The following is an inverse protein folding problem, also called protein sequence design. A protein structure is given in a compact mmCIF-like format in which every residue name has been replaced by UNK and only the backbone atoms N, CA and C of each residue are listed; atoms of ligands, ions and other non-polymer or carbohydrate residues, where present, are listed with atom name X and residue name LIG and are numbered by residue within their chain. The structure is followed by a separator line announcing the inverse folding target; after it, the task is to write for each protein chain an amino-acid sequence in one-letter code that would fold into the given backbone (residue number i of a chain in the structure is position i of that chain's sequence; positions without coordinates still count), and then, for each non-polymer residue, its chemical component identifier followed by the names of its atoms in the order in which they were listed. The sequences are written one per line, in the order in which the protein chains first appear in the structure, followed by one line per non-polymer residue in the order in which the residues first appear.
data_IF_741733366840
#
_entry.id   IF_741733366840
#
_cell.length_a   1.000
_cell.length_b   1.000
_cell.length_c   1.000
_cell.angle_alpha   90.00
_cell.angle_beta   90.00
_cell.angle_gamma   90.00
#
_symmetry.space_group_name_H-M   'P 1'
#
loop_
_entity.id
_entity.type
_entity.pdbx_description
1 polymer ?
#
# COMPACT_ATOMS: atom_id res chain seq x y z
N UNK A 1 1.34 -47.72 23.63
CA UNK A 1 0.63 -47.84 24.99
C UNK A 1 -0.41 -49.25 24.77
N UNK A 2 0.28 -50.27 24.08
CA UNK A 2 -0.28 -51.99 24.54
C UNK A 2 0.70 -52.51 25.47
N UNK A 3 1.94 -52.13 26.05
CA UNK A 3 2.97 -52.90 26.68
C UNK A 3 2.52 -52.91 28.09
N UNK A 4 2.02 -51.83 28.12
CA UNK A 4 1.60 -51.04 29.95
C UNK A 4 0.65 -52.12 30.54
N UNK A 5 -0.65 -52.81 29.93
CA UNK A 5 -1.30 -53.49 30.83
C UNK A 5 -1.47 -54.93 30.59
N UNK A 6 -0.50 -55.69 29.97
CA UNK A 6 -0.89 -57.25 30.28
C UNK A 6 0.02 -57.60 31.67
N UNK A 7 1.16 -56.50 32.19
CA UNK A 7 2.00 -57.08 33.10
C UNK A 7 1.50 -57.24 34.64
N UNK A 8 -0.14 -56.48 34.68
CA UNK A 8 -0.65 -55.92 35.82
C UNK A 8 -1.69 -57.11 36.21
N UNK A 9 -2.06 -58.18 35.49
CA UNK A 9 -2.94 -59.66 35.60
C UNK A 9 -2.84 -60.69 35.95
N UNK A 10 -0.91 -61.06 35.75
CA UNK A 10 -0.38 -62.46 36.19
C UNK A 10 0.22 -61.96 37.24
N UNK A 11 0.65 -60.97 38.08
CA UNK A 11 0.69 -61.29 39.29
C UNK A 11 0.21 -61.72 40.57
N UNK A 12 -0.52 -62.95 40.63
CA UNK A 12 -1.51 -63.68 41.19
C UNK A 12 -1.77 -64.80 41.38
N UNK A 13 -0.60 -65.82 40.72
CA UNK A 13 -0.67 -67.44 40.54
C UNK A 13 0.99 -67.75 41.08
N UNK A 14 0.65 -68.07 42.01
CA UNK A 14 1.85 -68.95 42.65
C UNK A 14 1.52 -70.04 42.86
N UNK A 15 2.52 -71.25 42.06
CA UNK A 15 2.62 -72.59 42.58
C UNK A 15 2.22 -73.08 41.19
N UNK A 16 2.56 -73.38 40.20
CA UNK A 16 2.40 -74.51 38.81
C UNK A 16 3.45 -73.45 37.51
N UNK A 17 3.57 -74.42 37.44
CA UNK A 17 4.87 -74.71 35.98
C UNK A 17 3.46 -74.65 34.43
N UNK A 18 4.15 -73.31 33.99
CA UNK A 18 3.64 -73.36 32.62
C UNK A 18 3.29 -74.61 32.22
N UNK A 19 2.34 -74.83 31.47
CA UNK A 19 1.89 -75.59 30.11
C UNK A 19 2.64 -75.32 28.58
N UNK A 20 3.59 -76.77 28.35
CA UNK A 20 4.26 -76.63 26.94
C UNK A 20 3.46 -75.81 25.75
N UNK A 21 2.31 -75.73 25.58
CA UNK A 21 1.60 -75.13 24.63
C UNK A 21 1.89 -73.73 24.79
N UNK A 22 1.59 -73.20 25.86
CA UNK A 22 1.66 -71.44 26.10
C UNK A 22 3.09 -70.76 25.38
N UNK A 23 4.17 -71.69 25.58
CA UNK A 23 5.46 -71.45 25.35
C UNK A 23 5.13 -71.22 23.49
N UNK A 24 4.96 -72.27 23.07
CA UNK A 24 4.99 -72.59 21.50
C UNK A 24 4.20 -71.49 21.22
N UNK A 25 2.81 -70.73 21.52
CA UNK A 25 2.24 -69.87 20.64
C UNK A 25 3.13 -68.52 21.16
N UNK A 26 3.42 -68.03 22.17
CA UNK A 26 4.68 -67.05 22.39
C UNK A 26 5.71 -67.05 21.13
N UNK A 27 6.55 -68.19 21.20
CA UNK A 27 7.39 -68.10 20.06
C UNK A 27 7.26 -67.80 19.35
N UNK A 28 5.81 -68.55 18.07
CA UNK A 28 5.50 -68.36 17.09
C UNK A 28 5.05 -66.81 16.89
N UNK A 29 4.82 -66.41 17.91
CA UNK A 29 4.49 -64.73 17.84
C UNK A 29 5.84 -63.51 17.73
N UNK A 30 6.41 -64.32 18.23
CA UNK A 30 8.10 -63.15 17.73
C UNK A 30 8.64 -63.44 16.22
N UNK A 31 8.20 -64.55 15.73
CA UNK A 31 8.34 -64.57 13.99
C UNK A 31 7.92 -63.76 12.74
N UNK A 32 6.86 -63.31 13.23
CA UNK A 32 6.22 -62.21 12.68
C UNK A 32 6.73 -60.79 12.42
N UNK A 33 7.96 -60.36 12.04
CA UNK A 33 9.01 -59.56 11.87
C UNK A 33 8.30 -59.25 11.01
N UNK A 34 7.45 -58.61 11.01
CA UNK A 34 6.56 -57.63 9.22
C UNK A 34 8.39 -57.05 8.85
N UNK A 35 8.13 -57.37 7.29
CA UNK A 35 8.93 -56.49 6.54
C UNK A 35 9.43 -55.02 6.99
N UNK A 36 10.34 -54.66 7.63
CA UNK A 36 10.82 -53.07 7.25
C UNK A 36 11.00 -53.47 5.87
N UNK A 37 9.78 -52.70 4.97
CA UNK A 37 9.88 -52.30 3.64
C UNK A 37 10.80 -50.72 3.95
N UNK A 38 11.68 -50.66 3.99
CA UNK A 38 12.08 -49.63 3.61
C UNK A 38 12.01 -48.74 1.94
N UNK A 39 11.04 -48.41 1.97
CA UNK A 39 11.02 -47.94 0.46
C UNK A 39 11.97 -46.52 0.02
N UNK A 40 13.25 -47.40 -0.13
CA UNK A 40 14.43 -46.26 -0.96
C UNK A 40 13.81 -45.68 -1.98
N UNK A 41 13.19 -44.51 -1.99
CA UNK A 41 12.64 -43.83 -2.93
C UNK A 41 14.05 -43.49 -4.23
N UNK A 42 14.03 -44.14 -5.23
CA UNK A 42 14.86 -44.11 -6.38
C UNK A 42 15.69 -42.90 -6.54
N UNK A 43 16.98 -43.03 -6.76
CA UNK A 43 18.12 -41.66 -6.75
C UNK A 43 17.18 -40.37 -7.56
N UNK A 44 16.53 -41.14 -8.67
CA UNK A 44 15.63 -40.17 -9.37
C UNK A 44 14.50 -39.10 -8.61
N UNK A 45 13.65 -40.03 -7.73
CA UNK A 45 13.04 -39.05 -7.15
C UNK A 45 13.78 -38.00 -6.13
N UNK A 46 14.54 -38.46 -5.06
CA UNK A 46 15.57 -37.68 -4.49
C UNK A 46 15.85 -36.73 -5.26
N UNK A 47 16.36 -36.78 -6.40
CA UNK A 47 16.84 -35.66 -6.71
C UNK A 47 15.67 -34.95 -6.98
N UNK A 48 14.93 -35.07 -7.87
CA UNK A 48 13.73 -34.11 -8.17
C UNK A 48 13.34 -33.81 -7.20
N UNK A 49 12.54 -33.99 -5.82
CA UNK A 49 12.24 -33.57 -4.55
C UNK A 49 13.25 -32.52 -4.37
N UNK A 50 14.86 -32.86 -3.67
CA UNK A 50 15.55 -31.69 -3.80
C UNK A 50 15.66 -30.41 -4.65
N UNK A 51 15.53 -30.64 -6.20
CA UNK A 51 15.38 -29.35 -7.02
C UNK A 51 13.95 -28.90 -7.12
N UNK A 52 12.97 -29.55 -6.98
CA UNK A 52 11.63 -29.20 -6.02
C UNK A 52 11.49 -28.05 -5.08
N UNK A 53 12.59 -28.46 -3.82
CA UNK A 53 12.86 -28.03 -2.71
C UNK A 53 13.48 -26.49 -2.74
N UNK A 54 14.57 -26.52 -3.70
CA UNK A 54 15.75 -25.70 -3.97
C UNK A 54 14.68 -24.81 -4.74
N UNK A 55 14.01 -24.81 -5.53
CA UNK A 55 13.14 -23.83 -6.05
C UNK A 55 11.96 -23.48 -5.78
N UNK A 56 11.07 -24.00 -4.96
CA UNK A 56 10.46 -23.88 -3.87
C UNK A 56 11.33 -22.65 -3.09
N UNK A 57 12.02 -22.87 -2.24
CA UNK A 57 13.44 -21.71 -1.36
C UNK A 57 13.77 -20.69 -2.47
N UNK A 58 13.82 -20.60 -3.69
CA UNK A 58 14.22 -19.50 -4.20
C UNK A 58 12.77 -18.79 -4.27
N UNK A 59 11.51 -19.11 -4.79
CA UNK A 59 10.57 -18.67 -4.41
C UNK A 59 10.21 -17.75 -3.33
N UNK A 60 10.82 -17.92 -2.26
CA UNK A 60 10.60 -17.53 -1.28
C UNK A 60 11.01 -15.81 -1.23
N UNK A 61 11.87 -15.54 -1.93
CA UNK A 61 12.19 -14.22 -2.53
C UNK A 61 10.89 -13.42 -1.79
N UNK A 62 10.26 -13.76 -2.89
CA UNK A 62 8.84 -12.96 -3.21
C UNK A 62 8.00 -12.55 -2.34
N UNK A 63 8.58 -13.20 -1.05
CA UNK A 63 7.39 -12.96 0.47
C UNK A 63 8.43 -12.68 1.22
N UNK A 64 9.20 -13.02 1.49
CA UNK A 64 10.34 -12.51 2.40
C UNK A 64 11.22 -11.30 2.01
N UNK A 65 11.28 -10.63 0.58
CA UNK A 65 11.64 -9.41 0.78
C UNK A 65 10.44 -8.17 0.99
N UNK A 66 9.38 -8.34 0.92
CA UNK A 66 8.67 -7.39 0.82
C UNK A 66 8.12 -7.07 2.16
N UNK A 67 8.16 -8.79 3.10
CA UNK A 67 7.68 -8.84 4.31
C UNK A 67 8.92 -8.09 5.29
N UNK A 68 10.07 -8.04 4.69
CA UNK A 68 11.29 -7.60 5.22
C UNK A 68 11.15 -5.66 5.17
N UNK A 69 11.05 -5.19 4.21
CA UNK A 69 10.79 -4.05 3.83
C UNK A 69 9.72 -3.33 5.09
N UNK A 70 8.80 -4.12 4.59
CA UNK A 70 7.39 -3.62 4.95
C UNK A 70 7.80 -3.85 6.74
N UNK A 71 8.08 -4.86 7.52
CA UNK A 71 8.61 -4.83 9.04
C UNK A 71 9.94 -3.43 9.16
N UNK A 72 10.68 -3.38 8.48
CA UNK A 72 11.64 -1.70 8.26
C UNK A 72 10.85 -0.75 8.76
N UNK A 73 9.81 -0.63 7.07
CA UNK A 73 9.48 0.72 7.16
C UNK A 73 8.35 0.90 9.00
N UNK A 74 7.49 -0.49 8.76
CA UNK A 74 6.46 0.10 10.09
C UNK A 74 7.03 0.31 11.28
N UNK A 75 8.73 -0.69 11.64
CA UNK A 75 9.34 -0.52 13.35
C UNK A 75 9.62 0.93 12.92
N UNK A 76 10.45 1.39 11.92
CA UNK A 76 11.02 2.91 11.88
C UNK A 76 9.70 3.61 12.58
N UNK A 77 8.72 3.52 11.26
CA UNK A 77 7.71 4.61 11.60
C UNK A 77 6.74 4.55 13.50
N UNK A 78 7.48 3.19 14.26
CA UNK A 78 7.66 3.37 15.73
C UNK A 78 8.11 4.30 16.25
N UNK A 79 9.34 4.73 15.57
CA UNK A 79 10.72 5.46 16.37
C UNK A 79 10.03 7.48 16.16
N UNK A 80 9.07 7.62 15.17
CA UNK A 80 8.37 8.67 15.09
C UNK A 80 7.61 8.97 16.52
N UNK A 81 7.02 10.36 16.70
CA UNK A 81 6.43 10.50 17.38
C UNK A 81 4.83 10.07 17.04
N UNK A 82 3.97 10.02 18.10
CA UNK A 82 2.83 9.43 17.85
C UNK A 82 1.35 10.21 16.87
N UNK A 83 2.35 11.26 18.00
CA UNK A 83 1.44 12.59 17.05
C UNK A 83 1.21 12.71 15.62
N UNK A 84 0.15 12.32 15.15
CA UNK A 84 0.20 13.34 13.55
C UNK A 84 0.03 14.50 14.34
N UNK A 85 1.39 15.29 14.10
CA UNK A 85 1.34 16.44 14.84
C UNK A 85 0.24 17.78 14.56
N UNK A 86 -0.22 17.96 15.62
CA UNK A 86 -2.01 18.46 15.21
C UNK A 86 -1.11 19.79 14.62
N UNK A 87 -2.00 21.10 14.47
CA UNK A 87 -1.64 22.10 13.49
C UNK A 87 -0.97 22.92 14.82
N UNK A 88 0.03 23.39 15.11
CA UNK A 88 0.56 24.40 16.11
C UNK A 88 -1.12 25.45 16.03
N UNK A 89 -1.74 25.17 17.16
CA UNK A 89 -2.94 26.59 17.60
C UNK A 89 -2.21 27.65 17.63
N UNK A 90 -2.40 28.72 16.97
CA UNK A 90 -2.18 30.36 16.99
C UNK A 90 -1.02 30.67 16.11
N UNK A 91 -1.29 30.83 14.96
CA UNK A 91 -1.39 31.80 13.69
C UNK A 91 -1.80 31.24 12.72
N UNK A 92 -2.77 31.84 12.05
CA UNK A 92 -3.22 31.27 10.61
C UNK A 92 -1.54 31.48 9.42
N UNK A 93 -1.34 30.63 9.70
CA UNK A 93 0.06 30.17 8.77
C UNK A 93 -0.38 30.02 7.50
N UNK A 94 -0.14 30.81 6.96
CA UNK A 94 -0.02 31.84 5.22
C UNK A 94 1.30 30.84 5.22
N UNK A 95 1.19 30.70 3.18
CA UNK A 95 2.59 31.08 2.43
C UNK A 95 3.49 31.25 3.03
N UNK A 96 5.18 30.87 2.72
CA UNK A 96 6.21 31.75 3.89
C UNK A 96 6.61 32.63 3.06
N UNK A 97 7.01 34.06 3.44
CA UNK A 97 6.44 35.32 3.01
C UNK A 97 7.69 35.01 2.06
N UNK A 98 7.58 35.79 1.01
CA UNK A 98 8.12 35.78 -0.36
C UNK A 98 8.34 34.87 -1.30
N UNK A 99 7.52 33.79 -1.51
CA UNK A 99 7.54 32.38 -1.85
C UNK A 99 6.09 32.82 -2.44
N UNK A 100 5.59 32.41 -4.15
CA UNK A 100 4.53 32.41 -5.28
C UNK A 100 4.42 30.58 -4.87
N UNK A 101 3.10 30.08 -3.97
CA UNK A 101 2.53 29.39 -4.35
C UNK A 101 1.22 29.25 -5.73
N UNK A 102 1.12 28.17 -6.37
CA UNK A 102 0.06 27.95 -7.32
C UNK A 102 -0.32 26.26 -6.79
N UNK A 103 -1.70 26.36 -6.41
CA UNK A 103 -2.46 25.12 -6.17
C UNK A 103 -3.02 24.72 -7.12
N UNK A 104 -2.80 24.17 -7.84
CA UNK A 104 -3.76 23.75 -8.83
C UNK A 104 -4.13 22.77 -9.40
N UNK A 105 -6.07 22.48 -8.95
CA UNK A 105 -6.60 21.57 -8.97
C UNK A 105 -7.43 20.89 -10.75
N UNK A 106 -6.95 19.98 -10.51
CA UNK A 106 -7.66 19.52 -12.34
C UNK A 106 -9.07 18.96 -11.75
N UNK A 107 -9.97 18.89 -12.32
CA UNK A 107 -11.55 18.61 -12.36
C UNK A 107 -12.24 18.47 -13.25
N UNK A 108 -13.14 17.25 -13.03
CA UNK A 108 -14.03 16.87 -14.27
C UNK A 108 -15.53 16.12 -13.61
N UNK A 109 -16.57 17.29 -13.87
CA UNK A 109 -18.11 16.82 -13.26
C UNK A 109 -17.41 17.12 -11.69
N UNK A 110 -17.29 17.73 -11.08
CA UNK A 110 -17.04 17.91 -9.67
C UNK A 110 -17.46 18.51 -8.96
N UNK A 111 -18.86 19.06 -9.42
CA UNK A 111 -19.79 20.16 -8.94
C UNK A 111 -20.19 19.57 -7.46
N UNK A 112 -20.51 18.41 -7.05
CA UNK A 112 -20.92 17.91 -5.76
C UNK A 112 -20.04 18.15 -4.61
N UNK A 113 -18.59 18.40 -4.75
CA UNK A 113 -17.47 18.03 -4.07
C UNK A 113 -16.68 19.51 -3.83
N UNK A 114 -16.10 20.09 -5.17
CA UNK A 114 -14.75 21.31 -5.30
C UNK A 114 -14.97 22.06 -4.59
N UNK A 115 -16.62 22.58 -4.14
CA UNK A 115 -16.48 23.93 -3.36
C UNK A 115 -16.08 23.40 -1.97
N UNK A 116 -16.06 22.44 -1.07
CA UNK A 116 -15.62 22.31 0.01
C UNK A 116 -14.13 22.33 -0.06
N UNK A 117 -13.61 21.39 -1.11
CA UNK A 117 -12.46 21.17 -1.28
C UNK A 117 -11.54 22.87 -1.40
N UNK A 118 -12.14 23.69 -2.30
CA UNK A 118 -11.71 25.35 -2.37
C UNK A 118 -11.94 25.96 -1.34
N UNK A 119 -13.08 25.94 -0.68
CA UNK A 119 -13.23 26.29 0.95
C UNK A 119 -12.52 25.88 1.70
N UNK A 120 -11.75 25.14 1.72
CA UNK A 120 -10.12 24.46 2.69
C UNK A 120 -9.55 25.28 2.21
N UNK A 121 -9.20 24.92 1.00
CA UNK A 121 -7.89 25.92 0.47
C UNK A 121 -7.85 26.99 0.66
N UNK A 122 -8.59 27.98 0.37
CA UNK A 122 -8.12 29.51 0.09
C UNK A 122 -7.83 30.11 1.51
N UNK A 123 -8.43 29.97 2.56
CA UNK A 123 -7.87 30.45 4.15
C UNK A 123 -6.30 30.57 4.20
N UNK A 124 -5.60 29.63 3.56
CA UNK A 124 -4.38 29.00 3.72
C UNK A 124 -3.43 29.88 2.97
N UNK A 125 -4.21 30.55 1.88
CA UNK A 125 -3.48 31.39 0.57
C UNK A 125 -3.47 33.00 0.82
N UNK A 126 -1.89 33.49 0.17
CA UNK A 126 -1.90 34.81 -0.09
C UNK A 126 -2.40 35.33 -1.38
N UNK A 127 -2.56 36.68 -0.90
CA UNK A 127 -2.77 37.57 -2.31
C UNK A 127 -1.14 37.16 -3.50
N UNK A 128 -0.89 36.59 -2.99
CA UNK A 128 0.45 36.53 -3.76
C UNK A 128 0.45 35.01 -5.06
N UNK A 129 -0.53 34.13 -4.34
CA UNK A 129 -0.91 32.73 -4.53
C UNK A 129 -2.02 32.78 -5.50
N UNK A 130 -1.96 31.92 -6.49
CA UNK A 130 -2.62 31.49 -7.02
C UNK A 130 -3.30 30.21 -6.73
N UNK A 131 -4.78 29.91 -6.66
CA UNK A 131 -5.72 28.67 -6.71
C UNK A 131 -6.32 28.36 -8.27
N UNK A 132 -5.40 27.76 -9.33
CA UNK A 132 -5.70 27.12 -10.35
C UNK A 132 -6.88 26.23 -10.84
N UNK A 133 -7.99 26.06 -11.33
CA UNK A 133 -8.78 25.02 -11.11
C UNK A 133 -8.77 24.83 -12.87
N UNK A 134 -8.34 23.60 -13.25
CA UNK A 134 -8.40 23.01 -14.70
C UNK A 134 -10.04 21.91 -14.74
N UNK A 135 -11.02 22.95 -15.48
CA UNK A 135 -12.22 21.89 -15.46
C UNK A 135 -12.22 21.42 -16.97
N UNK A 136 -11.35 19.95 -16.72
CA UNK A 136 -11.37 19.37 -17.73
C UNK A 136 -12.76 18.53 -18.62
N UNK A 137 -13.02 18.85 -19.74
CA UNK A 137 -14.19 18.37 -19.92
C UNK A 137 -15.44 18.31 -19.44
N UNK A 138 -15.81 19.58 -18.49
CA UNK A 138 -17.27 19.58 -17.48
C UNK A 138 -18.20 19.51 -17.95
N UNK A 139 -18.96 18.73 -18.27
CA UNK A 139 -20.63 19.25 -18.61
C UNK A 139 -21.69 19.60 -17.40
N UNK A 140 -21.35 19.34 -16.65
CA UNK A 140 -21.90 20.24 -15.25
C UNK A 140 -21.72 21.34 -14.80
N UNK A 141 -22.25 22.02 -13.51
CA UNK A 141 -21.82 23.56 -12.79
C UNK A 141 -20.29 23.51 -12.32
N UNK A 142 -19.32 22.83 -12.98
CA UNK A 142 -18.34 22.36 -12.01
C UNK A 142 -17.19 24.00 -12.22
N UNK A 143 -17.04 24.55 -13.17
CA UNK A 143 -16.48 25.74 -13.46
C UNK A 143 -16.77 26.83 -12.98
N UNK A 144 -18.16 26.74 -12.94
CA UNK A 144 -19.38 27.82 -12.45
C UNK A 144 -18.76 27.69 -10.64
N UNK A 145 -19.08 26.87 -10.31
CA UNK A 145 -18.69 26.79 -8.84
C UNK A 145 -17.43 27.10 -8.67
N UNK A 146 -16.27 27.16 -9.28
CA UNK A 146 -14.92 26.86 -8.79
C UNK A 146 -14.90 28.64 -8.88
N UNK A 147 -15.19 29.19 -10.22
CA UNK A 147 -15.23 30.27 -9.79
C UNK A 147 -15.70 31.16 -9.08
N UNK A 148 -16.72 30.73 -8.48
CA UNK A 148 -17.71 31.42 -7.67
C UNK A 148 -16.92 31.31 -5.99
N UNK A 149 -15.94 30.58 -6.06
CA UNK A 149 -15.29 30.06 -4.65
C UNK A 149 -14.20 30.83 -5.37
N UNK A 150 -13.80 31.57 -5.58
CA UNK A 150 -12.64 33.02 -6.01
C UNK A 150 -11.46 31.45 -6.54
N UNK A 151 -11.16 30.66 -7.39
CA UNK A 151 -10.19 30.28 -8.48
C UNK A 151 -10.22 30.50 -9.48
N UNK A 152 -9.19 31.38 -10.12
CA UNK A 152 -8.32 31.56 -11.33
C UNK A 152 -9.35 29.61 -12.05
N UNK A 153 -9.83 30.24 -12.98
CA UNK A 153 -10.64 28.46 -13.51
C UNK A 153 -10.31 28.75 -14.85
N UNK A 154 -9.58 27.88 -15.52
CA UNK A 154 -9.41 27.94 -17.32
C UNK A 154 -10.31 25.99 -17.50
N UNK A 155 -11.08 26.46 -18.74
CA UNK A 155 -11.74 25.14 -19.36
C UNK A 155 -11.02 24.61 -20.61
N UNK A 156 -10.94 23.06 -20.05
CA UNK A 156 -10.57 22.24 -21.54
C UNK A 156 -11.28 21.68 -22.24
N UNK A 157 -11.40 21.48 -22.99
CA UNK A 157 -12.25 20.86 -24.21
C UNK A 157 -11.74 19.75 -24.61
N UNK A 158 -11.15 18.43 -24.87
CA UNK A 158 -10.25 17.02 -25.28
C UNK A 158 -11.00 15.99 -25.32
N UNK A 159 -11.57 15.79 -26.25
CA UNK A 159 -12.21 14.84 -26.60
C UNK A 159 -11.26 13.33 -26.25
N UNK A 160 -9.93 13.34 -27.20
CA UNK A 160 -8.90 12.51 -27.61
C UNK A 160 -8.00 12.12 -26.01
N UNK A 161 -7.14 13.71 -26.25
CA UNK A 161 -6.73 13.59 -25.09
C UNK A 161 -7.01 13.65 -23.29
N UNK A 162 -7.93 12.53 -22.96
CA UNK A 162 -8.21 12.53 -21.69
C UNK A 162 -7.63 12.28 -20.45
N UNK A 163 -7.97 12.15 -19.40
CA UNK A 163 -7.50 12.25 -18.51
C UNK A 163 -6.65 13.37 -17.10
N UNK A 164 -6.09 12.74 -16.07
CA UNK A 164 -5.63 13.99 -14.98
C UNK A 164 -4.43 14.50 -15.53
N UNK A 165 -3.90 13.56 -16.01
CA UNK A 165 -2.07 14.12 -16.41
C UNK A 165 -2.21 15.06 -17.27
N UNK A 166 -3.36 15.12 -18.92
CA UNK A 166 -3.49 16.32 -19.43
C UNK A 166 -3.88 17.66 -18.73
N UNK A 167 -5.09 17.33 -18.27
CA UNK A 167 -5.54 18.65 -17.25
C UNK A 167 -4.41 19.03 -16.17
N UNK A 168 -3.65 18.43 -15.88
CA UNK A 168 -2.21 18.63 -15.09
C UNK A 168 -1.60 19.93 -16.09
N UNK A 169 -0.81 19.30 -17.14
CA UNK A 169 -0.43 19.56 -17.98
C UNK A 169 -0.78 20.89 -18.36
N UNK A 170 -1.65 21.45 -19.37
CA UNK A 170 -2.93 22.08 -19.38
C UNK A 170 -2.87 23.71 -18.57
N UNK A 171 -2.90 23.21 -16.90
CA UNK A 171 -2.79 24.27 -16.14
C UNK A 171 -1.13 24.52 -15.98
N UNK A 172 -0.31 23.51 -16.19
CA UNK A 172 1.16 23.96 -15.96
C UNK A 172 1.33 24.53 -17.22
N UNK A 173 0.92 24.23 -18.05
CA UNK A 173 1.38 24.99 -19.51
C UNK A 173 0.80 26.83 -19.04
N UNK A 174 -0.54 26.75 -18.53
CA UNK A 174 -0.89 28.11 -18.43
C UNK A 174 -0.38 28.68 -16.92
N UNK A 175 0.12 28.16 -16.13
CA UNK A 175 1.11 28.89 -15.32
C UNK A 175 2.43 29.42 -15.96
N UNK A 176 2.85 28.97 -16.82
CA UNK A 176 4.04 28.92 -17.21
C UNK A 176 3.91 30.60 -18.29
N UNK A 177 2.49 30.25 -18.78
CA UNK A 177 2.42 31.52 -19.84
C UNK A 177 2.14 32.95 -19.10
N UNK A 178 2.01 32.96 -18.00
CA UNK A 178 0.55 33.84 -17.21
C UNK A 178 2.00 34.51 -15.59
N UNK A 179 2.11 33.47 -15.19
CA UNK A 179 2.79 33.94 -13.95
C UNK A 179 3.20 32.36 -13.56
N UNK A 180 4.82 32.28 -13.52
CA UNK A 180 5.20 31.22 -12.88
C UNK A 180 5.37 31.75 -11.30
N UNK A 181 4.97 30.39 -10.68
CA UNK A 181 5.53 30.20 -9.53
C UNK A 181 6.56 29.60 -8.79
N UNK A 182 6.93 30.00 -7.64
CA UNK A 182 8.00 28.95 -7.01
C UNK A 182 7.76 27.25 -6.64
N UNK A 183 6.62 27.15 -6.23
CA UNK A 183 6.11 26.06 -5.83
C UNK A 183 4.88 26.02 -5.83
N UNK A 184 4.72 24.45 -6.87
CA UNK A 184 3.27 23.87 -7.25
C UNK A 184 3.00 23.09 -6.45
N UNK A 185 1.45 23.46 -5.86
CA UNK A 185 0.80 21.76 -5.12
C UNK A 185 -0.48 21.14 -6.08
N UNK A 186 -0.36 19.95 -6.38
CA UNK A 186 -1.54 19.17 -6.96
C UNK A 186 -2.11 18.67 -6.30
N UNK A 187 -3.38 19.24 -6.34
CA UNK A 187 -4.44 18.98 -5.68
C UNK A 187 -5.78 18.02 -5.78
N UNK A 188 -6.28 17.20 -5.95
CA UNK A 188 -7.14 16.37 -6.18
C UNK A 188 -8.86 17.00 -5.60
N UNK A 189 -9.57 17.39 -6.29
CA UNK A 189 -11.09 18.25 -6.45
C UNK A 189 -11.88 17.57 -5.58
N UNK A 190 -11.48 16.63 -4.83
CA UNK A 190 -12.57 15.95 -3.95
C UNK A 190 -11.90 15.19 -2.98
N UNK A 191 -11.12 16.41 -1.84
CA UNK A 191 -10.35 16.42 -0.93
C UNK A 191 -10.69 17.63 0.25
N UNK A 192 -10.60 17.17 1.78
CA UNK A 192 -10.13 18.01 2.77
C UNK A 192 -9.09 18.10 2.82
N UNK A 193 -8.81 19.71 2.60
CA UNK A 193 -6.74 20.38 2.82
C UNK A 193 -7.16 20.95 4.22
N UNK A 194 -6.64 20.30 5.14
CA UNK A 194 -6.48 20.50 6.73
C UNK A 194 -5.59 21.58 6.64
N UNK A 195 -5.68 22.78 7.95
CA UNK A 195 -5.06 23.85 8.67
C UNK A 195 -3.40 23.68 8.28
N UNK A 196 -2.86 24.60 7.63
CA UNK A 196 -1.61 24.69 8.09
C UNK A 196 -0.67 23.73 6.82
N UNK A 197 -1.34 22.83 5.88
CA UNK A 197 -1.09 21.89 4.86
C UNK A 197 0.04 22.68 4.01
N UNK A 198 -0.81 23.55 3.03
CA UNK A 198 0.19 23.94 2.01
C UNK A 198 1.37 24.96 2.66
N UNK A 199 1.42 25.52 3.71
CA UNK A 199 2.77 26.23 4.45
C UNK A 199 3.46 25.20 4.34
N UNK A 200 3.08 23.86 5.08
CA UNK A 200 3.92 22.98 5.44
C UNK A 200 4.74 22.33 4.14
N UNK A 201 3.71 22.29 3.10
CA UNK A 201 4.30 21.39 1.65
C UNK A 201 5.24 22.62 1.14
N UNK A 202 4.58 23.91 0.66
CA UNK A 202 5.61 24.76 0.66
C UNK A 202 6.85 25.02 1.26
N UNK A 203 6.84 25.01 2.55
CA UNK A 203 8.07 25.42 3.10
C UNK A 203 9.19 24.13 3.16
N UNK A 204 8.67 22.74 3.05
CA UNK A 204 9.65 21.59 2.95
C UNK A 204 9.64 21.62 1.84
N UNK A 205 9.15 21.81 0.43
CA UNK A 205 9.21 21.69 -0.68
C UNK A 205 10.62 22.83 -1.27
N UNK A 206 10.96 23.81 -0.49
CA UNK A 206 11.43 24.94 -0.98
C UNK A 206 12.88 24.93 -0.04
N UNK A 207 12.66 24.27 0.81
CA UNK A 207 14.13 24.04 1.65
C UNK A 207 14.88 22.56 1.62
N UNK A 208 13.99 21.81 0.65
CA UNK A 208 14.41 20.64 0.10
C UNK A 208 14.95 20.14 -0.81
N UNK A 209 14.20 21.36 -2.39
CA UNK A 209 14.64 21.52 -3.36
C UNK A 209 14.36 20.12 -4.06
N UNK A 210 13.00 19.56 -3.54
CA UNK A 210 12.51 18.32 -4.16
C UNK A 210 11.33 18.30 -3.86
N UNK A 211 10.27 17.24 -4.27
CA UNK A 211 9.32 16.93 -4.50
C UNK A 211 8.59 16.23 -3.09
N UNK A 212 7.86 16.97 -2.68
CA UNK A 212 7.44 16.26 -1.41
C UNK A 212 5.52 15.88 -1.31
N UNK A 213 5.35 14.97 -0.65
CA UNK A 213 4.12 14.62 -0.19
C UNK A 213 3.71 14.81 1.17
N UNK A 214 2.23 14.67 0.91
CA UNK A 214 1.45 14.61 1.81
C UNK A 214 1.48 13.41 2.68
N UNK A 215 0.64 13.69 4.01
CA UNK A 215 0.08 12.54 4.57
C UNK A 215 -1.47 12.69 4.29
N UNK A 216 -1.92 11.94 3.15
CA UNK A 216 -2.98 11.94 2.26
C UNK A 216 -3.60 10.30 2.72
N UNK A 217 -4.86 10.83 3.56
CA UNK A 217 -5.60 9.80 4.34
C UNK A 217 -7.02 9.63 3.84
N UNK A 218 -7.86 8.86 4.24
CA UNK A 218 -9.18 8.29 3.33
C UNK A 218 -10.05 9.16 4.86
N UNK A 219 -11.27 9.99 4.54
CA UNK A 219 -12.01 10.07 5.78
C UNK A 219 -13.56 8.24 5.62
N UNK A 220 -13.44 8.16 7.14
CA UNK A 220 -14.11 6.88 7.21
C UNK A 220 -15.68 6.95 7.60
N UNK A 221 -16.88 6.46 6.32
CA UNK A 221 -17.82 6.68 6.96
C UNK A 221 -18.22 6.82 8.37
N UNK A 222 -19.62 7.31 8.71
CA UNK A 222 -20.40 7.65 9.48
C UNK A 222 -20.12 6.08 10.39
N UNK A 223 -21.12 5.45 9.93
CA UNK A 223 -20.98 3.82 10.30
C UNK A 223 -20.01 3.23 9.24
N UNK A 224 -18.68 2.58 9.51
CA UNK A 224 -18.23 1.89 8.83
C UNK A 224 -18.51 0.27 8.78
N UNK A 225 -18.49 -0.25 7.78
CA UNK A 225 -18.44 -1.92 7.55
C UNK A 225 -17.18 -2.42 8.45
N UNK A 226 -17.10 -3.81 7.93
CA UNK A 226 -15.58 -4.42 8.60
C UNK A 226 -15.08 -4.12 7.81
N UNK A 227 -15.04 -4.15 6.06
CA UNK A 227 -14.23 -4.33 4.68
C UNK A 227 -13.94 -2.46 5.04
N UNK A 228 -14.61 -1.51 5.36
CA UNK A 228 -14.44 -0.30 5.42
C UNK A 228 -13.28 -0.09 6.28
N UNK A 229 -13.03 -0.49 7.39
CA UNK A 229 -12.12 -0.74 8.55
C UNK A 229 -10.38 -1.23 7.94
N UNK A 230 -10.80 -2.41 7.17
CA UNK A 230 -9.72 -2.69 6.77
C UNK A 230 -9.53 -2.37 5.61
N UNK A 231 -9.94 -1.35 4.75
CA UNK A 231 -10.01 -0.46 3.83
C UNK A 231 -8.69 0.54 4.21
N UNK A 232 -9.71 0.95 5.19
CA UNK A 232 -8.98 2.59 6.17
C UNK A 232 -7.41 2.30 6.84
N UNK A 233 -7.67 1.04 7.50
CA UNK A 233 -6.68 0.93 7.98
C UNK A 233 -5.34 0.34 6.74
N UNK A 234 -5.08 -0.30 5.93
CA UNK A 234 -4.30 -0.56 5.06
C UNK A 234 -4.26 0.67 3.59
N UNK A 235 -5.02 1.76 3.62
CA UNK A 235 -4.36 2.95 3.04
C UNK A 235 -3.84 3.74 4.58
N UNK A 236 -4.22 3.53 5.74
CA UNK A 236 -3.09 4.72 6.29
C UNK A 236 -1.83 3.90 6.84
N UNK A 237 -1.89 2.77 6.22
CA UNK A 237 -0.32 1.99 6.49
C UNK A 237 0.53 2.48 5.14
N UNK A 238 -0.31 2.11 4.08
CA UNK A 238 0.33 2.89 2.49
C UNK A 238 0.66 4.42 2.62
N UNK A 239 0.13 5.24 3.20
CA UNK A 239 0.22 6.69 2.92
C UNK A 239 0.47 7.09 4.34
N UNK A 240 0.20 6.95 5.37
CA UNK A 240 1.01 7.23 6.79
C UNK A 240 2.21 6.52 7.19
N UNK A 241 1.90 4.93 7.42
CA UNK A 241 2.64 4.69 8.75
C UNK A 241 4.24 4.50 7.48
N UNK A 242 3.94 3.43 6.35
CA UNK A 242 5.23 3.28 5.73
C UNK A 242 5.97 4.52 5.37
N UNK A 243 5.29 5.68 4.53
CA UNK A 243 6.23 6.94 4.32
C UNK A 243 6.59 7.65 5.46
N UNK A 244 5.92 7.21 7.11
CA UNK A 244 6.66 8.10 7.84
C UNK A 244 7.80 7.31 8.16
N UNK A 245 7.63 6.15 7.94
CA UNK A 245 8.86 4.69 8.50
C UNK A 245 10.17 5.29 7.55
N UNK A 246 9.95 5.65 6.20
CA UNK A 246 10.76 6.05 5.28
C UNK A 246 11.61 7.46 5.67
N UNK A 247 10.91 8.25 5.89
CA UNK A 247 11.15 9.87 6.48
C UNK A 247 12.27 9.64 7.46
N UNK A 248 11.83 8.33 8.79
CA UNK A 248 12.66 8.37 9.72
C UNK A 248 14.05 7.73 9.49
N UNK A 249 14.59 7.00 8.38
CA UNK A 249 15.17 6.42 7.71
C UNK A 249 16.11 7.26 6.89
N UNK A 250 15.52 8.64 6.60
CA UNK A 250 15.55 9.51 5.64
C UNK A 250 15.70 9.26 4.03
N UNK A 251 14.93 8.07 4.29
CA UNK A 251 14.11 7.72 2.98
C UNK A 251 13.62 8.48 2.03
N UNK A 252 13.35 8.48 0.36
CA UNK A 252 12.56 8.84 -0.37
C UNK A 252 11.11 8.02 -0.03
N UNK A 253 9.90 8.62 -0.33
CA UNK A 253 8.24 7.73 -0.60
C UNK A 253 7.97 8.36 -2.11
N UNK A 254 7.14 7.39 -2.18
CA UNK A 254 6.14 6.88 -3.29
C UNK A 254 5.08 8.26 -3.27
N UNK A 255 4.79 9.28 -4.62
CA UNK A 255 3.72 10.29 -4.72
C UNK A 255 2.44 9.39 -4.78
N UNK A 256 1.37 9.95 -4.17
CA UNK A 256 -0.10 9.40 -3.70
C UNK A 256 -1.12 10.33 -4.78
N UNK A 257 -1.02 10.67 -5.63
CA UNK A 257 -1.83 11.43 -6.49
C UNK A 257 -2.44 12.67 -6.19
N UNK A 258 -2.54 13.30 -4.43
CA UNK A 258 -2.84 14.67 -4.05
C UNK A 258 -2.35 14.80 -2.55
N UNK A 259 -2.07 16.21 -2.59
CA UNK A 259 -1.43 16.79 -1.87
C UNK A 259 0.19 16.76 -1.83
N UNK A 260 0.86 16.98 -3.39
CA UNK A 260 1.91 16.82 -3.68
C UNK A 260 3.03 18.05 -3.88
N UNK A 261 3.90 18.73 -3.65
CA UNK A 261 4.18 20.05 -4.22
C UNK A 261 5.45 19.79 -4.87
N UNK A 262 5.77 20.48 -5.15
CA UNK A 262 7.03 20.62 -6.20
C UNK A 262 7.68 21.66 -6.67
N UNK A 263 8.80 21.72 -6.15
CA UNK A 263 9.65 22.98 -7.09
C UNK A 263 9.17 23.06 -8.13
N UNK A 264 9.12 24.41 -9.01
CA UNK A 264 8.72 25.11 -10.38
C UNK A 264 9.68 24.47 -10.93
N UNK A 265 10.87 24.96 -11.18
CA UNK A 265 12.18 24.72 -11.67
C UNK A 265 12.15 22.92 -11.99
N UNK A 266 11.29 21.86 -11.38
CA UNK A 266 11.33 20.85 -11.34
C UNK A 266 10.05 20.42 -12.39
N UNK A 267 9.15 20.64 -11.82
CA UNK A 267 7.49 20.10 -12.35
C UNK A 267 7.67 20.64 -13.53
N UNK A 268 7.82 21.96 -14.10
CA UNK A 268 7.59 22.54 -15.71
C UNK A 268 8.06 21.87 -16.98
N UNK A 269 9.31 21.05 -16.53
CA UNK A 269 9.97 19.78 -17.56
C UNK A 269 9.36 18.65 -17.41
N UNK A 270 8.27 18.24 -16.51
CA UNK A 270 8.00 17.19 -16.00
C UNK A 270 6.70 16.64 -16.89
N UNK A 271 7.12 15.08 -17.58
CA UNK A 271 6.37 14.91 -18.51
C UNK A 271 5.00 14.46 -17.98
N UNK A 272 4.04 15.55 -17.66
CA UNK A 272 2.68 15.23 -17.19
C UNK A 272 1.56 14.61 -18.10
N UNK A 273 1.61 14.90 -19.18
CA UNK A 273 0.27 14.33 -20.24
C UNK A 273 0.54 13.25 -20.55
N UNK A 274 -0.48 12.76 -19.85
CA UNK A 274 -0.79 11.05 -19.72
C UNK A 274 -2.03 10.41 -19.74
N UNK A 275 -1.94 9.20 -20.33
CA UNK A 275 -3.70 9.11 -19.95
C UNK A 275 -3.38 7.35 -19.04
N UNK A 276 -2.17 7.14 -18.47
CA UNK A 276 -1.87 6.24 -17.11
C UNK A 276 -2.34 6.59 -15.96
N UNK A 277 -3.39 5.61 -15.36
CA UNK A 277 -4.17 5.41 -14.28
C UNK A 277 -2.87 5.92 -13.22
N UNK A 278 -1.44 5.84 -13.29
CA UNK A 278 -1.15 5.66 -11.72
C UNK A 278 0.12 7.13 -12.39
N UNK A 279 -0.40 7.56 -13.08
CA UNK A 279 0.66 9.29 -13.66
C UNK A 279 1.44 9.75 -12.35
N UNK A 280 0.84 9.65 -11.31
CA UNK A 280 1.52 10.56 -10.33
C UNK A 280 2.61 9.46 -9.47
N UNK A 281 2.62 8.36 -9.36
CA UNK A 281 3.74 7.03 -8.77
C UNK A 281 4.63 7.22 -9.90
N UNK A 282 3.90 7.06 -11.07
CA UNK A 282 5.21 7.16 -12.68
C UNK A 282 5.93 8.48 -12.51
N UNK A 283 5.64 9.47 -12.13
CA UNK A 283 5.93 10.76 -12.02
C UNK A 283 6.91 11.09 -10.66
N UNK A 284 6.80 10.60 -9.80
CA UNK A 284 7.88 10.41 -8.84
C UNK A 284 8.80 9.40 -8.85
N UNK A 285 8.58 8.72 -9.90
CA UNK A 285 9.35 7.51 -9.97
C UNK A 285 10.63 8.27 -11.20
N UNK A 286 10.43 8.88 -12.54
CA UNK A 286 10.83 9.43 -13.26
C UNK A 286 11.44 10.47 -12.71
N UNK A 287 11.50 11.34 -11.71
CA UNK A 287 11.81 12.23 -11.31
C UNK A 287 13.47 12.04 -10.00
N UNK A 288 12.52 11.05 -9.33
CA UNK A 288 13.56 10.41 -8.38
C UNK A 288 15.04 9.74 -9.51
N UNK A 289 14.46 9.31 -10.63
CA UNK A 289 15.49 8.70 -11.53
C UNK A 289 16.75 9.65 -12.10
N UNK A 290 15.75 11.25 -12.12
CA UNK A 290 16.34 12.57 -12.42
C UNK A 290 17.25 13.46 -11.16
N UNK A 291 17.11 12.89 -10.09
CA UNK A 291 17.78 13.02 -8.99
C UNK A 291 16.89 13.81 -8.17
N UNK A 292 15.78 13.57 -7.90
CA UNK A 292 14.53 14.59 -7.14
C UNK A 292 13.44 13.82 -6.56
N UNK A 293 14.13 13.12 -6.65
CA UNK A 293 13.00 12.13 -5.25
C UNK A 293 12.21 12.44 -4.34
N UNK A 294 10.61 11.67 -4.29
CA UNK A 294 10.31 12.49 -3.61
C UNK A 294 10.33 12.23 -1.76
N UNK A 295 9.87 13.76 -1.10
CA UNK A 295 10.44 13.48 -0.29
C UNK A 295 8.44 13.52 1.21
N UNK A 296 8.69 12.28 1.86
CA UNK A 296 7.40 12.32 2.84
C UNK A 296 7.25 14.00 4.20
N UNK A 297 6.09 14.58 3.69
CA UNK A 297 5.85 15.65 4.58
C UNK A 297 4.74 15.21 5.84
N UNK A 298 4.64 14.82 7.10
CA UNK A 298 3.84 13.78 7.96
C UNK A 298 2.72 14.99 8.46
N UNK A 299 3.89 16.24 8.54
CA UNK A 299 2.75 17.75 8.91
C UNK A 299 1.72 18.22 8.03
N UNK A 300 2.00 18.14 6.83
CA UNK A 300 0.77 18.13 6.01
C UNK A 300 -0.15 17.17 5.71
N UNK A 301 -2.08 17.68 5.90
CA UNK A 301 -2.62 16.43 6.33
C UNK A 301 -3.78 16.35 5.36
N UNK A 302 -4.40 15.79 4.26
CA UNK A 302 -4.91 15.68 3.38
C UNK A 302 -6.29 15.05 3.32
N UNK A 303 -7.08 14.71 3.24
CA UNK A 303 -8.08 13.98 3.39
C UNK A 303 -9.36 13.65 2.50
N UNK A 304 -9.30 12.30 1.93
CA UNK A 304 -10.02 12.17 0.73
C UNK A 304 -11.40 11.69 0.86
N UNK A 305 -12.31 11.58 -0.05
CA UNK A 305 -13.39 10.99 0.12
C UNK A 305 -13.81 9.82 -0.14
N UNK A 306 -14.08 8.44 0.51
CA UNK A 306 -14.45 7.58 0.11
C UNK A 306 -16.15 7.26 -0.47
N UNK A 307 -16.35 6.58 -1.93
CA UNK A 307 -17.89 6.86 -2.19
C UNK A 307 -18.24 5.76 -1.36
N UNK A 308 -19.95 6.32 -1.19
CA UNK A 308 -20.59 6.00 -0.33
C UNK A 308 -21.41 4.39 -1.25
N UNK A 309 -20.92 4.70 -2.63
CA UNK A 309 -21.93 3.22 -3.41
C UNK A 309 -21.10 2.34 -3.26
N UNK A 310 -21.34 1.05 -2.80
CA UNK A 310 -20.56 -0.26 -3.05
C UNK A 310 -19.91 -1.01 -4.14
N UNK A 311 -20.47 -0.54 -5.12
CA UNK A 311 -20.26 -1.16 -6.34
C UNK A 311 -18.64 0.35 -6.93
N UNK A 312 -19.04 1.55 -7.00
CA UNK A 312 -18.34 2.24 -7.16
C UNK A 312 -16.84 2.45 -6.52
N UNK A 313 -17.04 1.95 -4.96
CA UNK A 313 -16.14 2.11 -4.37
C UNK A 313 -15.02 0.01 -4.69
N UNK A 314 -15.84 -0.58 -5.27
CA UNK A 314 -15.17 -2.02 -6.07
C UNK A 314 -14.32 -1.67 -7.06
N UNK A 315 -15.09 -0.89 -7.99
CA UNK A 315 -14.16 -0.03 -9.15
C UNK A 315 -12.94 0.36 -8.81
N UNK A 316 -13.23 1.99 -7.75
CA UNK A 316 -11.74 2.43 -7.16
C UNK A 316 -10.91 1.13 -6.75
N UNK A 317 -11.42 0.34 -5.78
CA UNK A 317 -10.32 -0.20 -4.88
C UNK A 317 -9.63 -1.49 -6.22
N UNK A 318 -10.38 -2.24 -7.05
CA UNK A 318 -9.92 -3.12 -8.35
C UNK A 318 -8.72 -1.77 -8.91
N UNK A 319 -9.08 -0.57 -9.31
CA UNK A 319 -8.35 0.40 -9.75
C UNK A 319 -6.50 0.80 -8.96
N UNK A 320 -6.90 0.97 -7.71
CA UNK A 320 -5.58 1.63 -7.30
C UNK A 320 -4.80 -0.54 -7.12
N UNK A 321 -5.60 -1.94 -6.98
CA UNK A 321 -4.37 -2.58 -6.62
C UNK A 321 -3.79 -3.07 -7.92
N UNK A 322 -4.75 -2.84 -9.33
CA UNK A 322 -4.03 -3.44 -10.76
C UNK A 322 -3.63 -2.12 -10.88
N UNK A 323 -3.43 -1.11 -10.69
CA UNK A 323 -2.73 -0.06 -10.95
C UNK A 323 -1.14 -0.38 -10.19
N UNK A 324 -1.22 -0.47 -9.20
CA UNK A 324 -0.01 -1.02 -8.16
C UNK A 324 0.81 -2.08 -8.77
N UNK A 325 0.07 -3.13 -9.06
CA UNK A 325 0.75 -4.23 -9.72
C UNK A 325 1.10 -3.75 -11.23
N UNK A 326 0.44 -3.37 -11.72
CA UNK A 326 1.12 -2.96 -13.16
C UNK A 326 2.26 -1.77 -12.81
N UNK A 327 2.32 -1.03 -12.56
CA UNK A 327 3.50 0.08 -12.16
C UNK A 327 4.82 -0.70 -11.52
N UNK A 328 4.47 -1.92 -10.81
CA UNK A 328 5.74 -2.71 -10.08
C UNK A 328 6.41 -3.32 -11.29
N UNK A 329 5.49 -3.94 -12.25
CA UNK A 329 6.26 -5.13 -12.61
C UNK A 329 6.67 -4.24 -14.10
N UNK A 330 6.43 -2.31 -14.57
CA UNK A 330 6.67 -2.43 -15.27
C UNK A 330 7.72 -1.54 -15.33
N UNK A 331 7.74 -0.71 -13.55
CA UNK A 331 8.89 0.32 -13.72
C UNK A 331 9.63 -0.31 -12.16
N UNK A 332 9.70 -1.27 -11.89
CA UNK A 332 10.92 -1.81 -10.95
C UNK A 332 12.26 -2.49 -11.26
N UNK A 333 11.92 -2.87 -12.50
CA UNK A 333 13.31 -3.15 -13.26
C UNK A 333 14.00 -2.15 -13.65
N UNK A 334 13.00 -1.08 -14.27
CA UNK A 334 13.93 -0.17 -14.69
C UNK A 334 14.58 0.99 -13.88
N UNK A 335 13.91 1.20 -12.38
CA UNK A 335 14.41 1.63 -11.39
C UNK A 335 15.77 1.35 -10.84
N UNK A 336 15.59 -0.42 -10.23
CA UNK A 336 16.72 -0.87 -9.31
C UNK A 336 17.87 -0.97 -10.92
N UNK A 337 17.77 -0.68 -12.36
CA UNK A 337 18.89 -0.92 -13.47
C UNK A 337 19.16 0.45 -13.38
N UNK A 338 18.38 1.83 -12.68
CA UNK A 338 18.94 3.42 -12.77
C UNK A 338 19.04 3.35 -10.88
N UNK A 339 19.05 2.68 -10.24
CA UNK A 339 19.78 2.31 -8.85
C UNK A 339 21.59 2.08 -8.95
N UNK A 340 21.32 0.49 -9.66
CA UNK A 340 22.26 -0.01 -9.64
C UNK A 340 23.69 1.17 -10.60
N UNK A 341 22.86 1.21 -11.80
CA UNK A 341 23.94 2.10 -12.70
C UNK A 341 23.97 3.72 -12.10
N UNK A 342 23.53 4.32 -11.24
CA UNK A 342 23.75 5.32 -10.39
C UNK A 342 24.35 5.45 -9.16
N UNK A 343 24.75 4.37 -8.93
CA UNK A 343 24.98 3.70 -7.42
C UNK A 343 24.21 4.36 -6.15
N UNK A 344 23.01 4.56 -6.25
CA UNK A 344 21.96 5.22 -5.63
C UNK A 344 21.06 4.47 -4.87
N UNK A 345 21.25 4.62 -3.39
CA UNK A 345 20.70 3.94 -2.20
C UNK A 345 19.30 4.19 -1.89
N UNK A 346 18.77 5.47 -2.36
CA UNK A 346 17.96 5.96 -2.30
C UNK A 346 16.47 5.27 -3.68
N UNK A 347 17.44 5.21 -4.82
CA UNK A 347 16.56 4.27 -6.05
C UNK A 347 16.10 3.25 -5.07
N UNK A 348 17.37 2.17 -4.50
CA UNK A 348 16.64 1.17 -4.24
C UNK A 348 15.88 1.22 -3.06
N UNK A 349 15.92 2.31 -2.03
CA UNK A 349 14.73 2.45 -1.16
C UNK A 349 13.46 2.26 -1.78
N UNK A 350 12.90 3.32 -3.21
CA UNK A 350 11.96 3.27 -3.61
C UNK A 350 11.51 1.73 -4.07
N UNK A 351 12.73 0.58 -4.98
CA UNK A 351 12.49 -0.60 -5.41
C UNK A 351 11.84 -1.27 -4.55
N UNK A 352 12.42 -1.48 -2.86
CA UNK A 352 11.66 -1.52 -1.94
C UNK A 352 10.13 -1.16 -1.78
N UNK A 353 9.92 -0.09 -1.54
CA UNK A 353 8.87 0.17 -1.19
C UNK A 353 7.85 -0.34 -2.53
N UNK A 354 8.44 -0.12 -3.91
CA UNK A 354 7.08 -0.73 -4.22
C UNK A 354 6.88 -2.15 -4.58
N UNK A 355 8.26 -3.25 -3.99
CA UNK A 355 8.34 -4.60 -4.43
C UNK A 355 7.07 -4.96 -3.03
N UNK A 356 6.34 -4.12 -2.16
CA UNK A 356 5.47 -4.20 -1.37
C UNK A 356 3.77 -3.86 -1.91
N UNK A 357 3.29 -4.91 -2.61
CA UNK A 357 2.19 -5.27 -3.23
C UNK A 357 0.97 -4.99 -1.99
N UNK A 358 -0.23 -4.40 -2.67
CA UNK A 358 -1.39 -4.67 -1.46
C UNK A 358 -1.53 -5.26 -0.27
N UNK A 359 -1.60 -5.24 1.04
CA UNK A 359 -0.94 -5.54 2.17
C UNK A 359 -1.86 -7.24 1.75
N UNK A 360 -3.03 -7.10 1.63
CA UNK A 360 -4.32 -7.80 1.38
C UNK A 360 -3.84 -9.47 0.14
N UNK A 361 -2.73 -8.54 -0.72
CA UNK A 361 -2.09 -9.48 -1.58
C UNK A 361 -0.85 -10.35 -1.27
N UNK A 362 0.10 -9.65 -0.41
CA UNK A 362 0.88 -10.13 0.36
C UNK A 362 0.66 -10.99 1.04
N UNK A 363 -0.62 -11.06 1.81
CA UNK A 363 -0.66 -11.98 2.71
C UNK A 363 -1.24 -13.71 2.09
N UNK A 364 -1.96 -13.31 1.12
CA UNK A 364 -2.70 -14.22 0.10
C UNK A 364 -1.12 -15.17 -0.36
N UNK A 365 -0.27 -14.28 -1.24
CA UNK A 365 1.11 -14.51 -1.61
C UNK A 365 1.82 -15.62 -0.26
N UNK A 366 1.52 -15.22 1.16
CA UNK A 366 2.44 -15.79 2.00
C UNK A 366 1.73 -16.98 2.39
N UNK A 367 0.92 -16.87 2.67
CA UNK A 367 -0.82 -18.32 2.73
C UNK A 367 -0.39 -19.07 1.50
N UNK A 368 0.01 -18.88 0.26
CA UNK A 368 -0.05 -19.93 -0.81
C UNK A 368 1.55 -20.13 -1.03
N UNK A 369 2.56 -19.49 0.00
CA UNK A 369 3.37 -19.97 -0.48
C UNK A 369 3.71 -21.14 1.21
N UNK A 370 3.66 -20.75 2.48
CA UNK A 370 3.43 -21.45 3.46
C UNK A 370 2.38 -23.00 3.12
N UNK A 371 1.58 -22.93 2.32
CA UNK A 371 1.00 -24.46 2.01
C UNK A 371 1.69 -25.03 1.10
N UNK A 372 1.96 -24.61 -0.25
CA UNK A 372 3.01 -25.24 -0.75
C UNK A 372 4.28 -25.62 -0.46
N UNK A 373 4.73 -24.96 0.90
CA UNK A 373 6.23 -25.25 1.89
C UNK A 373 6.13 -26.23 2.21
N UNK A 374 4.74 -26.37 3.15
CA UNK A 374 4.23 -27.31 3.88
C UNK A 374 4.35 -28.77 3.25
N UNK A 375 3.69 -28.71 2.01
CA UNK A 375 3.67 -30.16 1.26
C UNK A 375 4.90 -30.46 0.68
N UNK A 376 5.78 -29.25 0.39
CA UNK A 376 7.15 -29.96 -0.21
C UNK A 376 7.68 -30.80 0.91
N UNK A 377 7.57 -30.01 2.42
CA UNK A 377 8.74 -30.31 3.94
C UNK A 377 7.96 -31.81 3.99
N UNK A 378 6.54 -31.98 3.93
CA UNK A 378 6.22 -33.42 3.55
C UNK A 378 6.96 -34.39 2.78
N UNK A 379 7.04 -33.83 1.30
CA UNK A 379 7.39 -34.77 0.39
C UNK A 379 8.77 -34.97 0.05
N UNK A 380 9.54 -33.92 0.70
CA UNK A 380 11.42 -34.38 0.47
C UNK A 380 12.18 -34.07 1.10
N UNK A 381 11.27 -34.39 2.91
CA UNK A 381 12.36 -34.69 4.53
C UNK A 381 13.16 -33.04 4.30
N UNK A 382 13.03 -31.99 3.95
CA UNK A 382 13.58 -30.82 3.81
C UNK A 382 12.51 -29.73 4.11
N UNK A 383 13.14 -28.97 5.43
CA UNK A 383 12.53 -27.88 6.30
C UNK A 383 12.03 -26.47 5.60
N UNK A 384 13.73 -26.50 4.87
CA UNK A 384 13.60 -25.17 4.40
C UNK A 384 13.08 -23.89 4.23
N UNK A 385 11.85 -24.68 2.69
CA UNK A 385 10.74 -23.73 2.40
C UNK A 385 10.08 -23.60 4.05
N UNK A 386 10.06 -24.65 4.84
CA UNK A 386 9.21 -23.85 5.57
C UNK A 386 9.46 -23.14 6.40
N UNK A 387 10.81 -23.41 7.31
CA UNK A 387 11.34 -22.13 7.53
C UNK A 387 10.95 -20.69 7.35
N UNK A 388 11.51 -20.36 5.84
CA UNK A 388 11.28 -19.55 5.22
C UNK A 388 9.90 -18.56 5.22
N UNK A 389 9.13 -20.04 5.00
CA UNK A 389 7.59 -19.32 5.22
C UNK A 389 7.59 -18.69 6.68
N UNK A 390 7.64 -19.63 7.78
CA UNK A 390 7.59 -19.14 9.13
C UNK A 390 8.36 -17.61 9.24
N UNK A 391 9.63 -17.64 8.81
CA UNK A 391 10.42 -16.47 8.88
C UNK A 391 9.32 -15.19 8.44
N UNK A 392 9.39 -15.15 6.86
CA UNK A 392 8.29 -14.17 6.13
C UNK A 392 6.97 -14.05 6.76
N UNK A 393 6.13 -15.21 7.34
CA UNK A 393 4.68 -14.51 8.10
C UNK A 393 4.96 -14.20 9.84
N UNK A 394 6.17 -14.41 10.45
CA UNK A 394 6.67 -13.55 11.54
C UNK A 394 7.05 -12.13 11.19
N UNK A 395 7.56 -11.41 10.14
CA UNK A 395 7.99 -10.43 9.42
C UNK A 395 7.00 -9.59 9.36
N UNK A 396 5.57 -10.45 8.36
CA UNK A 396 4.76 -9.88 8.21
C UNK A 396 3.54 -9.74 9.32
N UNK A 397 3.53 -10.18 10.18
CA UNK A 397 2.46 -10.47 11.50
C UNK A 397 3.04 -9.40 11.90
N UNK A 398 4.46 -9.39 12.56
CA UNK A 398 5.03 -8.08 13.15
C UNK A 398 5.06 -6.89 12.64
N UNK A 399 5.07 -6.34 10.95
CA UNK A 399 4.45 -5.39 10.65
C UNK A 399 3.68 -4.77 10.24
N UNK A 400 2.64 -6.06 10.74
CA UNK A 400 0.88 -5.20 10.66
C UNK A 400 0.24 -5.48 11.92
N UNK A 401 1.01 -5.79 12.71
CA UNK A 401 0.86 -5.63 14.79
C UNK A 401 1.35 -4.27 14.54
N UNK A 402 2.99 -3.56 14.42
CA UNK A 402 3.63 -2.65 14.69
C UNK A 402 2.77 -1.35 13.92
N UNK A 403 2.29 -1.58 12.80
CA UNK A 403 1.27 -0.43 12.10
C UNK A 403 -0.37 -0.44 12.41
N UNK A 404 -0.77 -1.30 12.90
CA UNK A 404 -2.00 -1.17 13.72
C UNK A 404 -1.95 -0.67 15.48
N UNK A 405 -0.53 -0.99 16.05
CA UNK A 405 -0.42 -0.03 17.29
C UNK A 405 0.02 1.36 16.95
N UNK A 406 0.30 1.59 16.08
CA UNK A 406 0.57 3.32 15.37
C UNK A 406 -0.78 3.58 15.00
N UNK A 407 -0.91 3.71 14.23
CA UNK A 407 -2.19 4.17 13.57
C UNK A 407 -3.39 3.94 13.31
N UNK A 408 -4.04 2.11 14.16
CA UNK A 408 -5.40 1.79 13.88
C UNK A 408 -6.01 1.20 15.11
N UNK A 409 -5.49 1.25 16.48
CA UNK A 409 -6.11 0.88 17.58
C UNK A 409 -7.60 2.14 17.86
N UNK A 410 -7.98 2.94 17.30
CA UNK A 410 -9.12 3.80 17.71
C UNK A 410 -10.34 3.34 16.74
N UNK A 411 -9.91 2.82 15.10
CA UNK A 411 -10.43 2.45 13.99
C UNK A 411 -10.49 0.93 13.75
N UNK A 412 -9.70 0.11 14.32
CA UNK A 412 -10.02 -1.68 14.04
C UNK A 412 -9.55 -2.34 15.33
N UNK A 413 -10.63 -3.06 16.03
CA UNK A 413 -10.30 -3.72 17.00
C UNK A 413 -9.47 -4.86 16.61
N UNK A 414 -8.21 -5.40 17.79
CA UNK A 414 -7.74 -6.05 17.91
C UNK A 414 -8.10 -7.52 16.83
N UNK A 415 -9.27 -8.56 17.42
CA UNK A 415 -10.22 -9.19 17.28
C UNK A 415 -10.39 -9.27 16.14
N UNK A 416 -10.88 -7.72 15.39
CA UNK A 416 -11.38 -8.24 13.86
C UNK A 416 -9.95 -8.04 13.23
N UNK A 417 -8.97 -7.70 13.41
CA UNK A 417 -7.36 -8.26 13.04
C UNK A 417 -7.18 -9.42 12.80
N UNK A 418 -7.75 -9.98 13.58
CA UNK A 418 -7.10 -11.16 14.16
C UNK A 418 -7.95 -12.46 12.54
N UNK A 419 -9.48 -11.81 12.83
CA UNK A 419 -9.80 -12.67 11.71
C UNK A 419 -9.72 -11.48 10.42
N UNK A 420 -8.82 -10.74 9.90
CA UNK A 420 -8.50 -10.65 8.77
C UNK A 420 -8.05 -11.09 7.43
N UNK A 421 -7.19 -12.40 7.23
CA UNK A 421 -6.96 -13.86 6.92
C UNK A 421 -8.20 -14.40 6.17
N UNK A 422 -9.20 -14.13 6.85
CA UNK A 422 -10.83 -14.65 6.69
C UNK A 422 -11.62 -13.80 5.52
N UNK A 423 -11.34 -12.23 6.18
CA UNK A 423 -12.15 -11.68 5.01
C UNK A 423 -11.16 -11.47 3.92
N UNK A 424 -10.28 -11.73 3.56
CA UNK A 424 -9.22 -11.62 2.46
C UNK A 424 -9.64 -12.54 1.30
N UNK A 425 -10.58 -13.70 1.93
CA UNK A 425 -10.30 -14.94 0.81
C UNK A 425 -11.57 -14.13 -0.39
N UNK A 426 -12.06 -12.37 -0.02
CA UNK A 426 -13.21 -11.83 -0.78
C UNK A 426 -12.50 -11.25 -1.97
N UNK A 427 -11.06 -10.83 -1.65
CA UNK A 427 -10.46 -10.22 -2.58
C UNK A 427 -9.93 -11.34 -3.63
N UNK A 428 -10.12 -12.82 -3.46
CA UNK A 428 -9.47 -13.65 -4.42
C UNK A 428 -9.58 -13.40 -5.91
N UNK A 429 -11.07 -13.16 -6.11
CA UNK A 429 -11.66 -12.33 -7.52
C UNK A 429 -11.27 -11.30 -8.10
N UNK A 430 -10.77 -10.67 -7.00
CA UNK A 430 -10.09 -9.60 -7.70
C UNK A 430 -8.75 -9.76 -8.39
N UNK A 431 -8.27 -10.46 -7.60
CA UNK A 431 -6.79 -11.11 -8.23
C UNK A 431 -6.39 -11.92 -9.39
N UNK A 432 -7.49 -12.31 -8.99
CA UNK A 432 -7.57 -13.80 -10.54
C UNK A 432 -7.76 -12.66 -12.06
N UNK A 433 -8.97 -11.34 -11.05
CA UNK A 433 -9.54 -10.79 -12.74
C UNK A 433 -8.45 -9.59 -13.24
N UNK A 434 -7.04 -9.30 -12.14
CA UNK A 434 -5.87 -8.49 -13.06
C UNK A 434 -4.81 -9.69 -14.22
N UNK A 435 -5.01 -10.87 -13.45
CA UNK A 435 -4.45 -11.67 -14.90
C UNK A 435 -5.16 -11.82 -15.98
N UNK A 436 -6.93 -12.04 -16.01
CA UNK A 436 -7.59 -11.92 -17.04
C UNK A 436 -8.06 -10.82 -17.88
N UNK A 437 -8.06 -9.58 -17.23
CA UNK A 437 -9.39 -8.65 -18.09
C UNK A 437 -8.39 -7.30 -16.71
N UNK A 438 -6.76 -6.80 -17.15
CA UNK A 438 -6.51 -5.77 -16.20
C UNK A 438 -7.13 -4.53 -16.85
N UNK A 439 -7.74 -3.84 -15.60
CA UNK A 439 -8.55 -2.63 -15.63
C UNK A 439 -6.87 -1.66 -16.38
N UNK A 440 -7.51 -0.86 -17.92
CA UNK A 440 -6.93 0.27 -18.60
C UNK A 440 -7.43 1.31 -18.65
N UNK A 441 -8.83 1.24 -18.64
CA UNK A 441 -9.27 2.49 -18.58
C UNK A 441 -9.59 3.12 -17.29
N UNK A 442 -9.66 4.77 -17.60
CA UNK A 442 -10.21 5.42 -16.38
C UNK A 442 -11.54 5.66 -16.43
N UNK A 443 -12.42 5.34 -15.63
CA UNK A 443 -14.17 5.50 -16.03
C UNK A 443 -14.11 6.21 -14.44
N UNK A 444 -15.00 7.54 -14.74
CA UNK A 444 -15.15 8.32 -13.69
C UNK A 444 -16.22 7.52 -12.07
N UNK A 445 -16.17 7.92 -11.41
CA UNK A 445 -16.85 7.18 -10.24
C UNK A 445 -18.17 7.94 -9.52
N UNK A 446 -18.86 7.59 -9.71
CA UNK A 446 -20.38 8.61 -9.33
C UNK A 446 -19.87 8.79 -7.62
N UNK A 447 -20.21 10.39 -7.62
CA UNK A 447 -19.74 10.70 -6.02
C UNK A 447 -21.54 11.37 -5.55
N UNK A 448 -21.79 10.65 -4.34
CA UNK A 448 -22.65 11.41 -3.39
C UNK A 448 -22.20 12.39 -2.55
N UNK A 449 -23.33 13.05 -2.08
CA UNK A 449 -22.56 14.70 -1.14
C UNK A 449 -21.91 14.12 -0.08
N UNK A 450 -21.09 14.97 0.71
CA UNK A 450 -20.83 14.66 2.25
C UNK A 450 -21.52 16.29 2.08
N UNK A 451 -21.59 16.53 4.02
CA UNK A 451 -21.19 16.16 5.34
C UNK A 451 -22.42 16.72 6.04
N UNK A 452 -22.74 15.61 7.26
CA UNK A 452 -23.64 15.88 8.32
C UNK A 452 -22.94 16.28 9.28
N UNK A 453 -23.19 17.39 9.45
CA UNK A 453 -22.11 18.37 10.19
C UNK A 453 -21.81 17.66 11.50
N UNK A 454 -20.63 17.90 11.74
CA UNK A 454 -19.76 17.48 12.59
C UNK A 454 -19.44 18.31 13.54
N UNK A 455 -19.78 18.49 15.06
CA UNK A 455 -19.70 19.34 15.84
C UNK A 455 -17.85 19.58 16.17
N UNK A 456 -17.35 20.99 16.47
CA UNK A 456 -16.42 21.67 16.42
C UNK A 456 -15.42 20.85 17.49
#
# INVERSE_FOLDING_TARGET
MFRGCLAKEWGNFEGRSPCPIAIRVLDNLNDLTLPQVSFHSPLSSQLAAMLITVFISAIAVVVLVPSAILLLECGAACLAPSERTQAVPGNQARTPAGLRVAVLVPAHNEAQVIAETLQSIQPQLTPADTLLVVADNCTDTTAIIAEREGATVIERIDQEKRGKGYALDYGVQYLAQHREPDIVILMDADCYVHPNCIEQLTTMAAQRQRPIQSCYVMATPAEPSIKDRLSAFAFLVKNWVRPLGLSQLGAPCLLTGTGMAFPWTILKNAPLASDNIVEDMQLGLDLAIAGYAPLFCPMALVTGLLPKAQDTAIQQRTRWEHGHLKTFISQAPRLLKAAIGQVRLDLLALVGELSIPPISFLVLLWLTYAFVSLLASLASDSYLPLLLATIAGAMLGMAILLAWMKAAQEILPFTTLLMTPLYLLWKIPLYFNFFRKPQTNWNKTKRDTAIGKRDT
#
